data_IF_135666368043
#
_entry.id   IF_135666368043
#
_cell.length_a   1.000
_cell.length_b   1.000
_cell.length_c   1.000
_cell.angle_alpha   90.00
_cell.angle_beta   90.00
_cell.angle_gamma   90.00
#
_symmetry.space_group_name_H-M   'P 1'
#
loop_
_entity.id
_entity.type
_entity.pdbx_description
1 polymer ?
#
# COMPACT_ATOMS: atom_id res chain seq x y z
N UNK A 1 32.83 -1.18 57.19
CA UNK A 1 33.17 -1.21 55.81
C UNK A 1 33.52 -1.71 55.10
N UNK A 2 32.34 -2.83 54.46
CA UNK A 2 32.54 -3.97 53.98
C UNK A 2 31.39 -3.66 52.67
N UNK A 3 30.10 -3.05 53.19
CA UNK A 3 29.70 -2.58 51.57
C UNK A 3 30.28 -1.75 50.50
N UNK A 4 31.17 -2.05 50.30
CA UNK A 4 32.27 -1.48 48.69
C UNK A 4 32.83 -2.80 48.16
N UNK A 5 32.76 -3.19 49.17
CA UNK A 5 33.55 -4.41 48.24
C UNK A 5 32.88 -5.51 47.64
N UNK A 6 31.75 -5.62 48.27
CA UNK A 6 30.31 -6.44 47.68
C UNK A 6 29.83 -5.59 46.62
N UNK A 7 29.54 -4.06 46.00
CA UNK A 7 28.94 -3.78 45.23
C UNK A 7 30.09 -3.85 43.98
N UNK A 8 31.75 -4.08 44.28
CA UNK A 8 32.53 -3.83 43.55
C UNK A 8 32.67 -5.70 42.37
N UNK A 9 32.37 -6.10 43.57
CA UNK A 9 32.48 -7.47 43.04
C UNK A 9 30.89 -8.02 42.38
N UNK A 10 29.77 -7.91 42.83
CA UNK A 10 28.44 -7.88 41.91
C UNK A 10 28.82 -7.01 40.75
N UNK A 11 29.63 -5.79 40.62
CA UNK A 11 29.15 -5.40 38.95
C UNK A 11 30.69 -6.11 38.09
N UNK A 12 31.35 -6.56 38.64
CA UNK A 12 32.19 -7.66 37.47
C UNK A 12 31.34 -9.06 37.63
N UNK A 13 30.48 -9.33 38.03
CA UNK A 13 29.04 -10.49 37.54
C UNK A 13 28.15 -9.78 36.47
N UNK A 14 27.70 -8.83 36.74
CA UNK A 14 26.76 -8.19 36.13
C UNK A 14 27.36 -7.23 34.72
N UNK A 15 28.69 -7.41 34.42
CA UNK A 15 29.06 -6.89 33.34
C UNK A 15 29.21 -8.33 32.27
N UNK A 16 29.61 -9.24 33.00
CA UNK A 16 29.94 -10.70 32.68
C UNK A 16 28.81 -11.63 31.58
N UNK A 17 27.40 -10.88 32.79
CA UNK A 17 26.36 -11.82 32.05
C UNK A 17 25.32 -11.22 31.39
N UNK A 18 25.16 -9.92 31.78
CA UNK A 18 24.28 -8.98 30.56
C UNK A 18 24.82 -8.78 29.44
N UNK A 19 23.89 -9.97 28.43
CA UNK A 19 24.13 -9.64 27.26
C UNK A 19 24.29 -7.78 27.01
N UNK A 20 24.90 -7.14 25.98
CA UNK A 20 24.62 -5.58 25.81
C UNK A 20 23.78 -5.47 24.54
N UNK A 21 22.81 -4.86 25.31
CA UNK A 21 21.08 -4.95 24.77
C UNK A 21 21.85 -3.36 23.42
N UNK A 22 22.81 -3.04 22.63
CA UNK A 22 22.91 -2.34 21.99
C UNK A 22 21.03 -1.66 21.61
N UNK A 23 20.76 -0.69 21.50
CA UNK A 23 19.38 -0.03 20.88
C UNK A 23 19.38 0.04 19.30
N UNK A 24 19.27 -1.31 18.88
CA UNK A 24 19.10 -1.05 17.65
C UNK A 24 17.79 -0.85 16.86
N UNK A 25 18.80 0.81 16.34
CA UNK A 25 17.71 1.37 15.96
C UNK A 25 17.12 0.64 14.40
N UNK A 26 15.79 0.29 14.26
CA UNK A 26 14.93 -0.43 13.51
C UNK A 26 14.50 1.09 12.62
N UNK A 27 15.15 0.89 11.53
CA UNK A 27 14.56 2.14 10.36
C UNK A 27 13.48 1.48 9.78
N UNK A 28 12.46 2.49 9.80
CA UNK A 28 11.29 1.91 8.79
C UNK A 28 11.28 2.77 7.55
N UNK A 29 10.96 2.25 6.41
CA UNK A 29 11.27 2.82 5.05
C UNK A 29 10.57 4.36 4.93
N UNK A 30 10.66 5.42 4.54
CA UNK A 30 9.97 6.57 3.99
C UNK A 30 9.20 6.11 3.19
N UNK A 31 7.73 5.84 3.83
CA UNK A 31 6.85 5.59 2.40
C UNK A 31 6.90 7.04 1.45
N UNK A 32 7.42 6.92 0.04
CA UNK A 32 6.94 7.71 -0.99
C UNK A 32 5.67 8.50 -0.75
N UNK A 33 5.72 9.23 -1.14
CA UNK A 33 4.49 10.33 -1.30
C UNK A 33 3.36 9.55 -2.23
N UNK A 34 2.71 8.98 -2.14
CA UNK A 34 1.66 8.56 -3.46
C UNK A 34 1.44 9.47 -4.58
N UNK A 35 2.15 9.48 -5.67
CA UNK A 35 1.62 9.94 -6.97
C UNK A 35 0.35 10.60 -6.58
N UNK A 36 -0.37 12.03 -7.00
CA UNK A 36 -1.68 12.81 -6.78
C UNK A 36 -2.37 12.16 -7.52
N UNK A 37 -3.13 10.40 -7.03
CA UNK A 37 -4.15 10.37 -7.44
C UNK A 37 -5.28 10.76 -7.48
N UNK A 38 -6.02 11.24 -8.46
CA UNK A 38 -7.35 12.23 -8.73
C UNK A 38 -8.04 10.96 -7.67
N UNK A 39 -8.79 12.09 -6.84
CA UNK A 39 -9.79 11.26 -5.89
C UNK A 39 -10.75 10.38 -6.62
N UNK A 40 -10.70 9.03 -6.30
CA UNK A 40 -11.27 7.90 -6.73
C UNK A 40 -13.11 7.57 -6.37
N UNK A 41 -13.62 7.43 -6.59
CA UNK A 41 -15.39 7.30 -6.23
C UNK A 41 -14.88 6.00 -6.78
N UNK A 42 -16.03 5.54 -6.51
CA UNK A 42 -16.81 3.91 -6.35
C UNK A 42 -17.81 3.87 -7.29
N UNK A 43 -17.45 3.20 -8.52
CA UNK A 43 -18.80 3.23 -9.39
C UNK A 43 -19.43 2.04 -9.40
N UNK A 44 -21.16 2.38 -8.58
CA UNK A 44 -21.44 1.04 -8.28
C UNK A 44 -22.59 1.23 -9.11
N UNK A 45 -23.16 -0.31 -10.36
CA UNK A 45 -24.11 0.13 -11.07
C UNK A 45 -24.46 -2.04 -11.18
N UNK A 46 -25.53 -1.63 -11.47
CA UNK A 46 -25.98 -3.12 -11.92
C UNK A 46 -26.14 -3.16 -13.50
N UNK A 47 -25.36 -4.16 -14.22
CA UNK A 47 -25.17 -4.14 -15.83
C UNK A 47 -25.61 -5.88 -15.81
N UNK A 48 -26.15 -6.02 -17.13
CA UNK A 48 -26.52 -7.23 -17.34
C UNK A 48 -25.04 -8.61 -17.67
N UNK A 49 -25.32 -9.47 -17.38
CA UNK A 49 -24.15 -10.37 -17.27
C UNK A 49 -23.87 -10.95 -18.26
N UNK A 50 -24.15 -10.74 -19.47
CA UNK A 50 -23.89 -10.85 -21.03
C UNK A 50 -22.92 -9.48 -20.98
N UNK A 51 -22.90 -8.27 -21.07
CA UNK A 51 -22.06 -7.16 -21.29
C UNK A 51 -21.05 -7.16 -20.32
N UNK A 52 -20.97 -7.96 -19.29
CA UNK A 52 -20.00 -8.04 -17.88
C UNK A 52 -18.96 -8.59 -18.73
N UNK A 53 -19.30 -9.97 -19.51
CA UNK A 53 -18.50 -11.34 -20.07
C UNK A 53 -18.01 -10.71 -21.18
N UNK A 54 -18.78 -9.87 -22.09
CA UNK A 54 -18.16 -9.23 -23.08
C UNK A 54 -16.98 -8.27 -22.95
N UNK A 55 -17.31 -7.45 -22.40
CA UNK A 55 -16.16 -7.00 -21.73
C UNK A 55 -15.00 -6.83 -21.15
N UNK A 56 -15.34 -8.32 -19.87
CA UNK A 56 -13.80 -8.52 -19.71
C UNK A 56 -13.49 -9.41 -20.59
N UNK A 57 -13.60 -10.16 -21.81
CA UNK A 57 -12.99 -10.83 -23.05
C UNK A 57 -12.28 -9.67 -23.50
N UNK A 58 -12.85 -8.48 -23.98
CA UNK A 58 -12.30 -7.41 -24.27
C UNK A 58 -11.04 -6.81 -23.74
N UNK A 59 -10.66 -6.50 -22.44
CA UNK A 59 -10.16 -5.92 -21.70
C UNK A 59 -8.54 -7.20 -21.69
N UNK A 60 -9.36 -8.46 -21.79
CA UNK A 60 -7.91 -9.95 -21.87
C UNK A 60 -7.33 -9.31 -23.34
N UNK A 61 -8.31 -9.62 -24.29
CA UNK A 61 -7.82 -9.42 -25.65
C UNK A 61 -6.47 -7.99 -25.87
N UNK A 62 -7.33 -6.67 -24.97
CA UNK A 62 -6.21 -5.52 -24.77
C UNK A 62 -5.06 -5.37 -23.88
N UNK A 63 -5.25 -6.29 -23.00
CA UNK A 63 -4.05 -6.54 -21.91
C UNK A 63 -4.78 -5.35 -21.24
N UNK A 64 -5.86 -4.57 -21.08
CA UNK A 64 -6.22 -3.35 -20.16
C UNK A 64 -6.96 -4.29 -18.68
N UNK A 65 -6.71 -3.21 -17.87
CA UNK A 65 -7.66 -3.66 -16.67
C UNK A 65 -9.24 -3.49 -16.79
N UNK A 66 -10.43 -3.87 -16.24
CA UNK A 66 -11.04 -4.06 -16.09
C UNK A 66 -11.74 -2.38 -15.79
N UNK A 67 -11.09 -1.53 -15.32
CA UNK A 67 -11.06 -0.48 -14.64
C UNK A 67 -10.72 0.72 -15.06
N UNK A 68 -9.46 0.70 -16.58
CA UNK A 68 -9.30 0.82 -17.83
C UNK A 68 -10.44 1.34 -18.69
N UNK A 69 -10.99 0.10 -18.92
CA UNK A 69 -11.59 -0.44 -20.36
C UNK A 69 -12.77 0.48 -19.65
N UNK A 70 -13.68 0.37 -18.54
CA UNK A 70 -14.77 1.19 -18.38
C UNK A 70 -14.70 2.64 -18.21
N UNK A 71 -13.81 3.00 -18.03
CA UNK A 71 -13.28 4.64 -17.74
C UNK A 71 -13.13 5.18 -19.32
N UNK A 72 -12.44 4.14 -20.17
CA UNK A 72 -12.17 4.75 -21.78
C UNK A 72 -13.35 4.71 -22.52
N UNK A 73 -14.38 3.43 -22.25
CA UNK A 73 -15.96 3.39 -22.33
C UNK A 73 -16.95 4.43 -22.20
N UNK A 74 -16.87 4.94 -21.10
CA UNK A 74 -17.25 6.32 -20.48
C UNK A 74 -16.92 7.83 -20.90
N UNK A 75 -15.85 7.82 -20.71
CA UNK A 75 -15.10 8.97 -21.72
C UNK A 75 -15.90 9.17 -23.36
N UNK A 76 -15.40 8.21 -23.88
CA UNK A 76 -16.05 8.27 -25.27
C UNK A 76 -17.69 8.53 -25.62
N UNK A 77 -18.19 7.63 -24.99
CA UNK A 77 -19.49 7.70 -24.09
C UNK A 77 -19.55 9.26 -24.30
N UNK A 78 -19.44 10.04 -23.25
CA UNK A 78 -19.49 11.57 -23.11
C UNK A 78 -18.54 12.05 -24.50
N UNK A 79 -17.62 12.38 -24.52
CA UNK A 79 -17.06 12.75 -25.84
C UNK A 79 -17.70 12.65 -26.78
N UNK A 80 -18.99 11.58 -27.03
CA UNK A 80 -19.39 11.74 -28.63
C UNK A 80 -20.94 12.15 -28.41
N UNK A 81 -21.62 12.24 -27.26
CA UNK A 81 -22.37 13.15 -27.10
C UNK A 81 -22.32 14.23 -26.90
N UNK A 82 -21.50 14.76 -26.34
CA UNK A 82 -21.25 16.37 -26.05
C UNK A 82 -20.71 17.14 -27.58
N UNK A 83 -20.22 15.85 -28.94
CA UNK A 83 -19.93 16.85 -30.11
C UNK A 83 -20.90 17.08 -30.55
N UNK A 84 -22.54 16.12 -30.58
CA UNK A 84 -23.71 16.77 -31.46
C UNK A 84 -24.56 17.24 -30.73
N UNK A 85 -24.22 18.00 -29.62
CA UNK A 85 -24.97 19.32 -28.92
C UNK A 85 -24.55 20.37 -29.58
#
# INVERSE_FOLDING_TARGET
MTNYKDKLGGLADKLKTTSLQAPIQKVQPVKAPAPDRATEVQFNNWIPKTLLKRLKTFCIEHEQSLKACNIEALELLLATKTKNT
#
